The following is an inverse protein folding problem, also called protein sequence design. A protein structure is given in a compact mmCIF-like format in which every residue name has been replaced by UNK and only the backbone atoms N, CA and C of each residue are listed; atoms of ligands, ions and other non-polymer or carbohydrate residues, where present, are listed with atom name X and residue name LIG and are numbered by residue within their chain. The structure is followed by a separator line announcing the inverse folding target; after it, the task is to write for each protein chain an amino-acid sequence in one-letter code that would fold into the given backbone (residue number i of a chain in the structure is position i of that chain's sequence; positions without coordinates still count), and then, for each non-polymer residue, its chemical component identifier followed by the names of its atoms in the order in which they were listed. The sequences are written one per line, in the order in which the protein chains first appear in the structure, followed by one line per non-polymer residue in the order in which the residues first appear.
data_IF_685299886822
#
_entry.id   IF_685299886822
#
_cell.length_a   1.000
_cell.length_b   1.000
_cell.length_c   1.000
_cell.angle_alpha   90.00
_cell.angle_beta   90.00
_cell.angle_gamma   90.00
#
_symmetry.space_group_name_H-M   'P 1'
#
loop_
_entity.id
_entity.type
_entity.pdbx_description
1 polymer ?
#
# COMPACT_ATOMS: atom_id res chain seq x y z
N UNK A 1 -22.20 1.93 -28.96
CA UNK A 1 -22.68 1.76 -27.93
C UNK A 1 -21.80 2.28 -26.51
N UNK A 2 -22.82 3.23 -25.65
CA UNK A 2 -22.39 3.84 -24.63
C UNK A 2 -21.89 3.07 -23.37
N UNK A 3 -20.93 3.53 -22.92
CA UNK A 3 -20.70 2.76 -22.01
C UNK A 3 -20.48 4.11 -20.65
N UNK A 4 -21.11 3.62 -19.79
CA UNK A 4 -20.80 3.96 -18.37
C UNK A 4 -20.10 3.04 -17.14
N UNK A 5 -19.47 3.92 -15.96
CA UNK A 5 -18.86 3.19 -15.30
C UNK A 5 -19.52 3.60 -13.86
N UNK A 6 -19.56 2.02 -13.20
CA UNK A 6 -20.70 2.71 -12.14
C UNK A 6 -19.77 3.34 -10.96
N UNK A 7 -18.06 3.60 -11.13
CA UNK A 7 -16.93 4.20 -10.13
C UNK A 7 -18.04 5.67 -10.61
N UNK A 8 -18.02 6.22 -11.47
CA UNK A 8 -18.55 7.15 -11.83
C UNK A 8 -20.05 7.89 -11.22
N UNK A 9 -21.38 6.83 -11.06
CA UNK A 9 -22.22 7.52 -10.90
C UNK A 9 -21.72 7.57 -8.95
N UNK A 10 -20.64 6.45 -8.45
CA UNK A 10 -20.89 6.65 -6.68
C UNK A 10 -20.65 7.94 -6.20
N UNK A 11 -19.24 8.53 -7.50
CA UNK A 11 -18.81 9.48 -7.08
C UNK A 11 -19.58 10.77 -7.15
N UNK A 12 -20.60 10.53 -7.72
CA UNK A 12 -22.02 11.74 -7.91
C UNK A 12 -22.37 12.23 -6.40
N UNK A 13 -22.63 13.83 -6.15
CA UNK A 13 -22.82 14.22 -4.77
C UNK A 13 -24.69 13.99 -4.98
N UNK A 14 -25.14 13.73 -3.58
CA UNK A 14 -26.47 13.59 -3.89
C UNK A 14 -27.39 14.12 -4.63
N UNK A 15 -27.11 15.59 -4.57
CA UNK A 15 -27.76 16.56 -5.40
C UNK A 15 -27.75 16.18 -6.92
N UNK A 16 -25.91 15.70 -7.43
CA UNK A 16 -25.84 15.97 -9.02
C UNK A 16 -26.32 14.30 -9.42
N UNK A 17 -26.61 13.37 -8.34
CA UNK A 17 -26.91 11.96 -9.02
C UNK A 17 -28.64 11.81 -8.76
N UNK A 18 -29.49 12.69 -8.21
CA UNK A 18 -30.96 13.17 -8.15
C UNK A 18 -30.95 13.52 -9.47
N UNK A 19 -30.19 14.66 -9.76
CA UNK A 19 -30.53 15.48 -11.44
C UNK A 19 -30.41 14.32 -12.76
N UNK A 20 -29.13 13.87 -12.71
CA UNK A 20 -28.81 12.48 -12.74
C UNK A 20 -30.15 11.81 -13.09
N UNK A 21 -30.62 11.32 -12.10
CA UNK A 21 -32.21 9.78 -12.38
C UNK A 21 -33.27 11.01 -12.82
N UNK A 22 -33.70 12.14 -12.85
CA UNK A 22 -34.38 13.17 -13.75
C UNK A 22 -33.98 12.77 -15.23
N UNK A 23 -33.14 13.23 -15.58
CA UNK A 23 -32.78 12.94 -17.06
C UNK A 23 -32.74 11.82 -17.60
N UNK A 24 -32.62 10.47 -16.93
CA UNK A 24 -32.57 9.33 -17.41
C UNK A 24 -34.07 8.92 -17.01
N UNK A 25 -34.99 9.54 -16.65
CA UNK A 25 -36.80 9.27 -16.56
C UNK A 25 -37.09 8.18 -15.49
N UNK A 26 -36.10 8.10 -14.05
CA UNK A 26 -36.43 7.69 -13.19
C UNK A 26 -37.52 8.13 -11.91
N UNK A 27 -38.93 7.84 -11.95
CA UNK A 27 -40.17 7.82 -11.36
C UNK A 27 -39.40 8.00 -9.57
N UNK A 28 -40.28 9.23 -9.17
CA UNK A 28 -39.90 9.42 -7.65
C UNK A 28 -38.76 9.24 -7.23
N UNK A 29 -37.60 9.85 -7.92
CA UNK A 29 -36.05 9.53 -7.58
C UNK A 29 -36.20 10.15 -5.82
N UNK A 30 -36.54 11.60 -5.70
CA UNK A 30 -36.34 12.43 -4.87
C UNK A 30 -36.58 11.78 -3.20
N UNK A 31 -37.60 10.54 -3.19
CA UNK A 31 -38.25 9.99 -2.11
C UNK A 31 -37.07 8.71 -1.86
N UNK A 32 -35.83 8.31 -3.25
CA UNK A 32 -35.34 7.39 -3.02
C UNK A 32 -33.90 7.60 -1.61
N UNK A 33 -33.56 5.95 -1.08
CA UNK A 33 -32.14 6.20 -0.87
C UNK A 33 -31.01 6.24 -1.92
N UNK A 34 -29.99 7.13 -1.52
CA UNK A 34 -28.54 6.84 -2.42
C UNK A 34 -28.90 4.98 -3.53
N UNK A 35 -28.66 4.09 -2.39
CA UNK A 35 -28.52 2.73 -2.84
C UNK A 35 -29.77 2.69 -4.29
N UNK A 36 -31.28 2.88 -3.75
CA UNK A 36 -32.32 2.83 -4.26
C UNK A 36 -32.30 3.18 -5.50
N UNK A 37 -32.06 4.62 -5.41
CA UNK A 37 -31.39 5.61 -6.70
C UNK A 37 -30.74 5.22 -7.98
N UNK A 38 -29.28 4.38 -7.13
CA UNK A 38 -28.18 3.94 -8.31
C UNK A 38 -28.96 2.79 -9.20
N UNK A 39 -29.57 1.68 -8.36
CA UNK A 39 -29.94 0.46 -8.56
C UNK A 39 -31.53 1.28 -9.80
N UNK A 40 -32.44 2.25 -9.58
CA UNK A 40 -33.20 2.85 -10.21
C UNK A 40 -32.60 3.30 -11.71
N UNK A 41 -31.80 4.00 -11.28
CA UNK A 41 -30.55 4.61 -12.57
C UNK A 41 -30.49 3.92 -13.39
N UNK A 42 -29.55 2.86 -13.17
CA UNK A 42 -29.09 1.36 -13.99
C UNK A 42 -30.22 1.01 -14.62
N UNK A 43 -31.55 0.62 -13.99
CA UNK A 43 -32.33 -0.30 -14.76
C UNK A 43 -33.09 0.63 -15.65
N UNK A 44 -32.66 1.85 -16.07
CA UNK A 44 -32.95 3.38 -16.91
C UNK A 44 -32.25 3.17 -17.68
N UNK A 45 -30.81 2.77 -17.90
CA UNK A 45 -29.50 2.82 -18.67
C UNK A 45 -29.73 1.33 -19.17
N UNK A 46 -29.96 0.23 -18.74
CA UNK A 46 -29.96 -0.91 -19.26
C UNK A 46 -30.99 -1.31 -20.66
N UNK A 47 -32.11 -0.34 -20.10
CA UNK A 47 -33.36 -0.25 -21.06
C UNK A 47 -33.03 1.03 -22.13
N UNK A 48 -31.63 1.61 -21.92
CA UNK A 48 -31.70 2.33 -23.57
C UNK A 48 -29.85 2.20 -23.93
N UNK A 49 -29.67 0.48 -23.83
CA UNK A 49 -28.78 0.38 -24.20
C UNK A 49 -27.62 0.44 -24.00
N UNK A 50 -27.03 1.13 -22.57
CA UNK A 50 -26.44 1.69 -22.19
C UNK A 50 -25.69 0.43 -21.06
N UNK A 51 -24.51 0.39 -21.75
CA UNK A 51 -23.71 -0.79 -21.05
C UNK A 51 -23.19 -0.33 -19.53
N UNK A 52 -23.25 -1.07 -18.48
CA UNK A 52 -22.61 -0.69 -17.63
C UNK A 52 -21.64 -1.21 -16.93
N UNK A 53 -19.75 -0.75 -16.51
CA UNK A 53 -19.02 -1.47 -16.38
C UNK A 53 -18.86 -1.42 -14.20
N UNK A 54 -18.27 -2.41 -13.71
CA UNK A 54 -18.34 -2.15 -12.49
C UNK A 54 -16.50 -2.98 -12.55
N UNK A 55 -16.11 -2.28 -11.41
CA UNK A 55 -14.67 -2.99 -10.90
C UNK A 55 -14.54 -3.56 -9.36
N UNK A 56 -13.54 -4.42 -9.43
CA UNK A 56 -13.05 -4.55 -7.99
C UNK A 56 -12.62 -5.64 -7.67
N UNK A 57 -12.14 -5.94 -6.12
CA UNK A 57 -10.99 -7.06 -6.20
C UNK A 57 -11.92 -8.73 -5.54
N UNK A 58 -11.76 -9.52 -6.27
CA UNK A 58 -12.59 -10.74 -5.89
C UNK A 58 -12.00 -11.08 -4.58
N UNK A 59 -13.81 -11.21 -3.73
CA UNK A 59 -13.34 -12.55 -2.45
C UNK A 59 -14.08 -13.32 -2.71
N UNK A 60 -13.28 -14.36 -2.49
CA UNK A 60 -13.61 -16.12 -3.13
C UNK A 60 -14.25 -16.50 -1.41
N UNK A 61 -15.84 -16.73 -1.38
CA UNK A 61 -16.45 -17.66 -0.24
C UNK A 61 -16.75 -18.87 -0.47
N UNK A 62 -16.80 -19.65 0.85
CA UNK A 62 -16.35 -20.78 1.24
C UNK A 62 -17.89 -21.63 0.49
N UNK A 63 -18.82 -21.39 -0.17
CA UNK A 63 -19.67 -21.73 -1.15
C UNK A 63 -19.52 -21.87 -2.39
N UNK A 64 -17.99 -21.01 -3.01
CA UNK A 64 -17.57 -21.26 -4.04
C UNK A 64 -17.96 -19.75 -5.13
N UNK A 65 -19.16 -19.42 -4.28
CA UNK A 65 -19.10 -18.24 -5.05
C UNK A 65 -18.39 -17.10 -4.40
N UNK A 66 -18.76 -15.72 -5.06
CA UNK A 66 -17.42 -14.40 -4.62
C UNK A 66 -18.04 -12.98 -4.44
N UNK A 67 -17.55 -11.57 -4.28
CA UNK A 67 -17.94 -10.31 -4.75
C UNK A 67 -16.76 -9.86 -5.17
N UNK A 68 -17.20 -8.93 -6.33
CA UNK A 68 -15.89 -7.88 -6.38
C UNK A 68 -16.05 -7.15 -4.97
N UNK A 69 -15.02 -6.78 -4.16
CA UNK A 69 -14.99 -5.42 -3.09
C UNK A 69 -14.22 -4.17 -3.95
N UNK A 70 -15.30 -3.39 -3.16
CA UNK A 70 -14.57 -2.01 -3.71
C UNK A 70 -13.43 -1.79 -2.64
N UNK A 71 -12.29 -0.48 -3.10
CA UNK A 71 -11.79 -0.24 -2.64
C UNK A 71 -11.80 1.20 -1.62
N UNK A 72 -13.32 1.67 -2.09
CA UNK A 72 -13.70 2.49 -1.54
C UNK A 72 -14.25 2.40 -0.10
N UNK A 73 -14.96 1.07 -0.05
CA UNK A 73 -15.13 0.54 1.65
C UNK A 73 -13.91 -0.32 2.11
N UNK A 74 -12.98 0.01 1.71
CA UNK A 74 -11.36 -0.75 1.95
C UNK A 74 -11.47 -2.05 1.86
N UNK A 75 -11.88 -3.09 0.65
CA UNK A 75 -12.48 -4.32 0.51
C UNK A 75 -13.00 -5.18 1.62
N UNK A 76 -13.88 -4.25 2.38
CA UNK A 76 -14.66 -5.11 3.33
C UNK A 76 -16.04 -5.17 2.36
N UNK A 77 -16.67 -5.92 3.33
CA UNK A 77 -18.37 -6.34 1.90
C UNK A 77 -19.19 -4.90 2.79
N UNK A 78 -19.80 -4.68 1.02
CA UNK A 78 -20.88 -3.76 1.37
C UNK A 78 -22.09 -4.01 0.05
N UNK A 79 -22.82 -2.84 0.50
CA UNK A 79 -23.87 -3.24 -0.60
C UNK A 79 -24.26 -3.06 -1.77
N UNK A 80 -22.61 -2.31 -1.95
CA UNK A 80 -22.63 -1.99 -3.45
C UNK A 80 -21.51 -3.30 -4.39
N UNK A 81 -21.21 -4.18 -3.56
CA UNK A 81 -20.45 -5.00 -3.99
C UNK A 81 -20.90 -5.96 -5.41
N UNK A 82 -20.56 -6.21 -6.41
CA UNK A 82 -20.93 -7.19 -7.23
C UNK A 82 -20.85 -8.61 -6.95
N UNK A 83 -21.72 -9.22 -6.81
CA UNK A 83 -21.99 -10.97 -7.39
C UNK A 83 -20.89 -11.34 -8.55
N UNK A 84 -20.43 -12.47 -8.14
CA UNK A 84 -19.59 -13.09 -9.05
C UNK A 84 -20.18 -14.72 -8.70
N UNK A 85 -20.40 -15.31 -9.76
CA UNK A 85 -20.94 -16.77 -9.66
C UNK A 85 -19.84 -18.01 -9.64
N UNK A 86 -20.47 -18.92 -9.30
CA UNK A 86 -18.90 -20.39 -8.83
C UNK A 86 -18.83 -20.60 -10.57
N UNK A 87 -19.94 -20.74 -12.06
CA UNK A 87 -19.36 -20.58 -12.98
C UNK A 87 -18.69 -19.48 -13.38
N UNK A 88 -18.43 -18.26 -12.89
CA UNK A 88 -17.37 -17.13 -13.67
C UNK A 88 -15.86 -17.37 -13.22
N UNK A 89 -16.64 -17.64 -11.46
CA UNK A 89 -14.68 -17.93 -11.04
C UNK A 89 -13.86 -19.25 -11.52
N UNK A 90 -14.82 -20.30 -11.63
CA UNK A 90 -13.93 -21.69 -12.14
C UNK A 90 -14.14 -20.75 -13.77
N UNK A 91 -14.75 -20.78 -14.85
CA UNK A 91 -14.22 -20.69 -15.94
C UNK A 91 -13.00 -19.67 -15.98
N UNK A 92 -12.90 -18.58 -15.50
CA UNK A 92 -11.67 -17.89 -15.04
C UNK A 92 -10.42 -17.86 -14.29
N UNK A 93 -10.79 -18.86 -13.61
CA UNK A 93 -9.64 -19.11 -12.40
C UNK A 93 -9.41 -18.48 -11.56
N UNK A 94 -10.72 -17.56 -10.64
CA UNK A 94 -10.69 -16.38 -10.30
C UNK A 94 -10.38 -16.68 -8.81
N UNK A 95 -9.25 -15.99 -8.25
CA UNK A 95 -8.81 -16.09 -6.96
C UNK A 95 -8.93 -15.14 -6.08
N UNK A 96 -9.05 -15.07 -4.50
CA UNK A 96 -9.14 -13.81 -3.75
C UNK A 96 -7.83 -12.97 -4.12
N UNK A 97 -8.14 -12.09 -4.49
CA UNK A 97 -6.91 -10.87 -4.63
C UNK A 97 -7.29 -10.22 -6.15
N UNK A 98 -7.94 -11.24 -6.94
CA UNK A 98 -7.89 -10.79 -8.37
C UNK A 98 -8.71 -9.20 -8.82
N UNK A 99 -8.19 -8.60 -9.43
CA UNK A 99 -8.82 -7.27 -9.76
C UNK A 99 -9.55 -7.65 -11.10
N UNK A 100 -11.15 -7.47 -11.02
CA UNK A 100 -11.62 -7.65 -12.29
C UNK A 100 -12.52 -6.99 -12.94
N UNK A 101 -12.67 -6.24 -13.68
CA UNK A 101 -13.24 -5.02 -14.40
C UNK A 101 -14.06 -6.05 -15.40
N UNK A 102 -15.58 -5.65 -16.08
CA UNK A 102 -16.82 -6.24 -16.19
C UNK A 102 -17.90 -5.59 -16.43
N UNK A 103 -18.87 -5.99 -17.26
CA UNK A 103 -20.14 -5.60 -17.61
C UNK A 103 -20.96 -6.18 -16.34
N UNK A 104 -22.08 -5.23 -15.97
CA UNK A 104 -22.85 -5.67 -14.65
C UNK A 104 -24.06 -5.01 -15.06
N UNK A 105 -24.77 -5.90 -14.26
CA UNK A 105 -26.13 -5.69 -14.05
C UNK A 105 -26.69 -5.45 -13.28
N UNK A 106 -28.06 -4.30 -12.63
CA UNK A 106 -29.03 -4.30 -11.83
C UNK A 106 -29.34 -5.75 -11.03
N UNK A 107 -29.71 -5.51 -9.72
CA UNK A 107 -30.82 -6.99 -9.15
C UNK A 107 -31.96 -6.94 -9.83
N UNK A 108 -31.80 -8.47 -10.22
CA UNK A 108 -33.33 -8.87 -10.06
C UNK A 108 -34.41 -9.01 -8.52
N UNK A 109 -35.72 -8.71 -9.27
CA UNK A 109 -36.45 -9.35 -8.22
C UNK A 109 -36.00 -9.86 -6.98
N UNK A 110 -35.83 -10.30 -5.99
CA UNK A 110 -35.19 -10.79 -4.86
C UNK A 110 -33.87 -10.86 -4.53
N UNK A 111 -32.91 -10.55 -5.66
CA UNK A 111 -31.84 -10.28 -5.33
C UNK A 111 -31.20 -9.06 -4.21
N UNK A 112 -30.02 -9.11 -3.86
CA UNK A 112 -29.78 -7.76 -3.49
C UNK A 112 -28.92 -7.01 -3.98
N UNK A 113 -27.78 -7.66 -4.80
CA UNK A 113 -26.72 -6.77 -5.13
C UNK A 113 -26.48 -6.79 -6.83
N UNK A 114 -25.89 -6.09 -7.48
CA UNK A 114 -25.16 -6.10 -8.84
C UNK A 114 -24.61 -7.15 -9.10
N UNK A 115 -24.86 -7.95 -10.23
CA UNK A 115 -24.22 -9.06 -10.91
C UNK A 115 -23.43 -9.24 -12.28
N UNK A 116 -22.23 -9.68 -11.98
CA UNK A 116 -20.76 -9.60 -13.06
C UNK A 116 -21.72 -9.95 -14.40
N UNK A 117 -21.97 -9.64 -15.43
CA UNK A 117 -22.18 -10.09 -16.68
C UNK A 117 -21.18 -11.22 -17.70
N UNK A 118 -19.84 -10.02 -17.38
CA UNK A 118 -19.28 -10.67 -18.44
C UNK A 118 -17.38 -9.64 -18.02
N UNK A 119 -16.65 -10.57 -17.89
CA UNK A 119 -15.60 -10.27 -17.55
C UNK A 119 -14.74 -9.78 -19.13
N UNK A 120 -13.86 -8.02 -18.50
CA UNK A 120 -13.94 -7.23 -19.33
C UNK A 120 -12.08 -7.61 -19.09
N UNK A 121 -11.82 -7.27 -17.88
CA UNK A 121 -10.56 -7.61 -17.88
C UNK A 121 -9.82 -8.52 -16.64
N UNK A 122 -8.94 -8.90 -15.92
CA UNK A 122 -8.39 -9.58 -14.87
C UNK A 122 -6.95 -8.93 -14.78
N UNK A 123 -7.36 -8.16 -13.54
CA UNK A 123 -5.56 -7.90 -13.49
C UNK A 123 -5.14 -7.22 -14.17
N UNK A 124 -6.24 -6.27 -15.09
CA UNK A 124 -5.69 -5.08 -16.27
C UNK A 124 -5.49 -5.84 -17.70
N UNK A 125 -5.32 -7.09 -17.22
CA UNK A 125 -5.23 -7.88 -18.67
C UNK A 125 -6.53 -8.08 -19.39
N UNK A 126 -6.21 -8.60 -20.94
CA UNK A 126 -6.93 -9.27 -21.24
C UNK A 126 -7.23 -11.29 -20.59
N UNK A 127 -8.37 -11.16 -20.20
CA UNK A 127 -8.76 -13.19 -19.54
C UNK A 127 -8.03 -13.72 -19.90
N UNK A 128 -7.68 -14.41 -21.26
CA UNK A 128 -6.79 -15.41 -21.87
C UNK A 128 -5.26 -15.26 -21.47
N UNK A 129 -5.20 -14.04 -21.34
CA UNK A 129 -3.53 -13.86 -21.09
C UNK A 129 -3.61 -13.92 -19.69
N UNK A 130 -4.15 -14.14 -18.78
CA UNK A 130 -4.35 -14.80 -17.32
C UNK A 130 -4.14 -16.01 -16.70
N UNK A 131 -4.54 -16.74 -17.84
CA UNK A 131 -4.51 -18.36 -17.92
C UNK A 131 -3.18 -18.57 -17.80
N UNK A 132 -2.16 -18.17 -18.16
CA UNK A 132 -0.71 -18.59 -18.46
C UNK A 132 0.57 -17.39 -17.18
N UNK A 133 -0.15 -17.49 -15.96
CA UNK A 133 0.37 -17.10 -15.00
C UNK A 133 0.82 -18.22 -14.34
N UNK A 134 2.36 -17.75 -13.30
CA UNK A 134 2.62 -18.55 -12.39
C UNK A 134 2.55 -18.04 -11.22
N UNK A 135 1.83 -18.99 -10.41
CA UNK A 135 1.70 -18.71 -8.89
C UNK A 135 2.53 -17.91 -8.29
N UNK A 136 2.10 -17.08 -7.57
CA UNK A 136 3.30 -16.21 -6.37
C UNK A 136 4.17 -17.51 -5.30
N UNK A 137 3.48 -17.75 -4.98
CA UNK A 137 4.22 -18.60 -4.38
C UNK A 137 5.63 -19.36 -5.27
N UNK A 138 5.31 -19.61 -6.18
CA UNK A 138 6.22 -20.46 -7.46
C UNK A 138 7.28 -19.54 -8.26
N UNK A 139 6.95 -18.40 -8.08
CA UNK A 139 8.00 -17.37 -8.52
C UNK A 139 9.01 -16.99 -7.48
N UNK A 140 10.30 -17.13 -8.36
CA UNK A 140 11.66 -17.16 -7.79
C UNK A 140 11.96 -15.54 -6.99
N UNK A 141 12.51 -15.65 -6.09
CA UNK A 141 12.71 -14.34 -5.05
C UNK A 141 14.11 -14.23 -5.34
N UNK A 142 14.50 -12.37 -5.59
CA UNK A 142 16.08 -12.27 -5.70
C UNK A 142 15.82 -11.25 -5.11
N UNK A 143 17.33 -10.97 -4.51
CA UNK A 143 17.48 -9.45 -3.95
C UNK A 143 17.00 -8.01 -5.41
N UNK A 144 16.53 -7.24 -4.02
CA UNK A 144 16.25 -5.77 -5.42
C UNK A 144 17.63 -5.11 -6.21
N UNK A 145 17.68 -5.06 -7.59
CA UNK A 145 18.40 -4.78 -8.33
C UNK A 145 18.09 -3.49 -9.70
N UNK A 146 17.13 -2.84 -9.07
CA UNK A 146 16.38 -1.99 -9.60
C UNK A 146 16.08 -0.71 -8.35
N UNK A 147 16.61 0.28 -8.76
CA UNK A 147 16.71 1.15 -7.32
C UNK A 147 15.10 1.95 -7.54
N UNK A 148 14.59 2.55 -6.67
CA UNK A 148 13.83 3.26 -6.55
C UNK A 148 14.25 4.86 -6.16
N UNK A 149 14.37 5.45 -6.83
CA UNK A 149 15.27 7.25 -6.65
C UNK A 149 14.13 7.66 -5.85
N UNK A 150 14.57 8.14 -4.38
CA UNK A 150 13.56 8.97 -4.11
C UNK A 150 13.59 10.63 -4.36
N UNK A 151 15.02 10.87 -4.61
CA UNK A 151 15.31 12.61 -5.14
C UNK A 151 13.92 12.64 -6.33
N UNK A 152 13.20 13.62 -5.94
CA UNK A 152 12.41 14.82 -7.32
C UNK A 152 12.79 15.56 -7.87
N UNK A 153 13.55 15.42 -9.58
CA UNK A 153 13.81 16.79 -10.03
C UNK A 153 13.10 17.96 -9.88
N UNK A 154 13.67 19.03 -9.42
CA UNK A 154 12.85 20.58 -9.40
C UNK A 154 11.89 20.74 -8.13
N UNK A 155 11.96 19.73 -7.16
CA UNK A 155 10.98 19.37 -6.04
C UNK A 155 11.69 20.53 -5.16
N UNK A 156 10.51 21.17 -4.46
CA UNK A 156 10.80 21.91 -3.05
C UNK A 156 11.54 21.94 -2.52
N UNK A 157 12.46 22.49 -2.44
CA UNK A 157 13.97 22.19 -1.44
C UNK A 157 14.37 21.96 -0.09
N UNK A 158 12.61 22.51 0.96
CA UNK A 158 12.76 22.36 1.92
C UNK A 158 12.85 21.32 2.67
N UNK A 159 12.40 19.89 1.67
CA UNK A 159 12.20 18.86 2.33
C UNK A 159 12.99 17.85 1.72
N UNK A 160 14.38 17.77 3.05
CA UNK A 160 15.86 17.01 2.10
C UNK A 160 15.51 15.28 2.44
N UNK A 161 14.54 14.74 2.62
CA UNK A 161 14.08 13.86 3.05
C UNK A 161 13.95 12.46 2.37
N UNK A 162 13.74 12.71 0.86
CA UNK A 162 14.44 11.99 -0.28
C UNK A 162 15.49 12.07 -0.49
N UNK A 163 16.26 13.02 -0.63
CA UNK A 163 17.79 13.03 -0.90
C UNK A 163 18.62 12.29 0.34
N UNK A 164 17.97 12.40 1.34
CA UNK A 164 18.66 11.60 2.62
C UNK A 164 19.04 10.26 2.74
N UNK A 165 17.18 9.85 2.14
CA UNK A 165 16.76 8.67 2.10
C UNK A 165 18.07 7.46 0.81
N UNK A 166 17.60 8.29 -0.33
CA UNK A 166 19.08 7.99 -1.19
C UNK A 166 20.01 7.16 -0.94
N UNK A 167 20.57 8.46 -0.31
CA UNK A 167 22.26 8.89 0.58
C UNK A 167 22.53 7.69 1.60
N UNK A 168 21.37 7.23 2.66
CA UNK A 168 21.95 6.45 3.72
C UNK A 168 21.35 5.28 3.64
N UNK A 169 20.11 4.93 3.43
CA UNK A 169 19.28 3.91 2.66
C UNK A 169 18.60 3.54 1.44
N UNK A 170 19.22 3.57 0.25
CA UNK A 170 18.47 3.29 -1.03
C UNK A 170 17.32 1.98 -0.76
N UNK A 171 16.63 3.10 -1.94
CA UNK A 171 15.45 1.52 -1.79
C UNK A 171 15.14 1.07 -3.40
N UNK A 172 14.76 -0.21 -3.26
CA UNK A 172 14.93 -1.07 -4.38
C UNK A 172 13.51 -1.70 -4.74
N UNK A 173 12.87 -2.36 -6.08
CA UNK A 173 11.88 -2.76 -6.05
C UNK A 173 12.11 -4.35 -5.34
N UNK A 174 11.09 -4.28 -4.73
CA UNK A 174 11.18 -5.57 -4.04
C UNK A 174 11.71 -5.75 -2.56
N UNK A 175 12.25 -4.13 -2.11
CA UNK A 175 12.72 -3.73 -1.18
C UNK A 175 11.70 -4.33 0.48
N UNK A 176 12.05 -5.15 1.27
CA UNK A 176 11.24 -5.11 2.49
C UNK A 176 11.93 -4.49 3.43
N UNK A 177 11.63 -3.33 3.88
CA UNK A 177 12.06 -1.96 4.29
C UNK A 177 11.38 -1.82 6.10
N UNK A 178 12.18 -1.44 6.79
CA UNK A 178 11.25 -0.83 8.30
C UNK A 178 11.90 0.82 8.23
N UNK A 179 10.95 1.10 8.80
CA UNK A 179 11.10 2.45 9.27
C UNK A 179 10.88 2.65 10.46
N UNK A 180 12.08 2.40 11.44
CA UNK A 180 11.63 2.10 13.08
C UNK A 180 11.46 3.63 13.83
N UNK A 181 10.31 4.17 14.45
CA UNK A 181 9.63 5.23 14.65
C UNK A 181 9.75 5.20 16.02
N UNK A 182 10.42 5.90 16.66
CA UNK A 182 9.62 6.22 18.22
C UNK A 182 8.16 7.22 18.24
N UNK A 183 7.71 7.62 19.09
CA UNK A 183 6.54 8.88 18.71
C UNK A 183 7.08 10.19 18.56
N UNK A 184 6.35 10.72 17.62
CA UNK A 184 6.67 12.00 17.09
C UNK A 184 8.02 12.52 16.63
N UNK A 185 8.74 11.46 15.94
CA UNK A 185 10.05 11.44 14.37
C UNK A 185 9.35 11.53 13.53
N UNK A 186 8.08 12.42 12.98
CA UNK A 186 8.19 12.58 11.40
C UNK A 186 7.49 10.89 10.68
N UNK A 187 7.64 10.03 11.11
CA UNK A 187 7.03 8.54 10.16
C UNK A 187 6.66 9.32 9.00
N UNK A 188 5.17 10.02 9.38
CA UNK A 188 4.00 9.77 8.49
C UNK A 188 4.64 11.10 7.26
N UNK A 189 5.27 12.04 7.51
CA UNK A 189 6.11 12.79 6.37
C UNK A 189 6.88 12.00 6.19
N UNK A 190 7.17 11.37 6.55
CA UNK A 190 8.55 10.01 5.61
C UNK A 190 7.68 8.98 4.53
N UNK A 191 7.12 8.56 4.98
CA UNK A 191 5.96 7.53 4.36
C UNK A 191 5.46 8.63 2.75
N UNK A 192 4.93 9.81 3.49
CA UNK A 192 3.90 11.10 2.42
C UNK A 192 5.58 11.19 1.07
N UNK A 193 6.62 11.91 1.80
CA UNK A 193 7.79 11.51 0.77
C UNK A 193 7.98 10.38 0.03
N UNK A 194 7.92 9.25 0.66
CA UNK A 194 8.37 8.05 -0.23
C UNK A 194 7.23 8.12 -1.14
N UNK A 195 5.70 7.97 -0.57
CA UNK A 195 4.74 8.08 -1.93
C UNK A 195 5.15 8.70 -3.01
N UNK A 196 4.79 10.44 -2.73
CA UNK A 196 4.96 11.22 -3.58
C UNK A 196 6.47 10.64 -4.67
N UNK A 197 7.51 10.69 -4.45
CA UNK A 197 8.58 10.15 -4.93
C UNK A 197 8.61 9.03 -5.90
N UNK A 198 8.13 8.03 -5.32
CA UNK A 198 7.17 6.61 -6.06
C UNK A 198 6.65 7.09 -7.24
N UNK A 199 5.69 7.88 -6.98
CA UNK A 199 4.38 8.02 -8.22
C UNK A 199 4.80 9.22 -9.34
N UNK A 200 6.18 9.75 -9.01
CA UNK A 200 6.34 10.88 -9.41
C UNK A 200 7.44 10.49 -10.63
N UNK A 201 8.91 9.62 -10.23
CA UNK A 201 9.80 8.60 -10.83
C UNK A 201 9.44 7.23 -11.34
N UNK A 202 8.47 6.68 -10.55
CA UNK A 202 7.99 5.79 -11.13
C UNK A 202 6.74 4.97 -11.26
N UNK A 203 6.28 6.05 -12.19
CA UNK A 203 4.49 5.94 -12.21
C UNK A 203 4.16 4.13 -12.53
N UNK A 204 4.54 3.61 -13.09
CA UNK A 204 4.46 2.37 -13.67
C UNK A 204 4.26 1.42 -12.37
N UNK A 205 4.86 1.75 -11.18
CA UNK A 205 4.42 1.32 -9.86
C UNK A 205 2.96 1.54 -9.20
N UNK A 206 2.60 0.42 -9.31
CA UNK A 206 0.61 0.16 -8.42
C UNK A 206 1.09 0.60 -6.70
N UNK A 207 0.85 1.69 -6.47
CA UNK A 207 0.79 2.27 -4.75
C UNK A 207 -0.33 2.28 -3.85
N UNK A 208 0.12 1.10 -2.93
CA UNK A 208 -0.90 1.00 -2.06
C UNK A 208 -0.50 2.04 -0.77
N UNK A 209 -1.11 2.47 -0.38
CA UNK A 209 -1.09 2.87 1.81
C UNK A 209 -1.75 1.70 2.12
N UNK A 210 -1.47 1.26 3.15
CA UNK A 210 -2.13 0.39 3.77
C UNK A 210 -2.17 1.15 5.70
N UNK A 211 -3.03 2.01 6.10
CA UNK A 211 -3.24 2.65 7.61
C UNK A 211 -4.04 1.44 8.08
N UNK A 212 -3.49 0.53 9.61
CA UNK A 212 -4.07 -0.12 9.97
C UNK A 212 -4.10 0.64 11.68
N UNK A 213 -4.83 0.80 12.07
CA UNK A 213 -5.15 1.20 13.65
C UNK A 213 -4.83 2.70 13.55
N UNK A 214 -4.84 3.28 12.79
CA UNK A 214 -4.58 4.92 12.50
C UNK A 214 -6.08 5.55 12.72
N UNK A 215 -5.89 7.09 13.50
CA UNK A 215 -6.72 8.14 13.12
C UNK A 215 -7.31 8.16 11.75
N UNK A 216 -9.16 8.43 12.07
CA UNK A 216 -9.54 9.17 10.65
C UNK A 216 -9.59 10.65 10.08
N UNK A 217 -8.37 11.05 10.89
CA UNK A 217 -8.01 12.69 10.58
C UNK A 217 -6.73 12.39 9.92
N UNK A 218 -6.12 11.37 10.30
CA UNK A 218 -4.51 10.75 9.57
C UNK A 218 -4.83 10.17 8.10
N UNK A 219 -5.71 9.44 7.96
CA UNK A 219 -6.74 8.67 6.91
C UNK A 219 -6.55 9.52 5.80
N UNK A 220 -7.55 10.85 5.76
CA UNK A 220 -7.99 11.89 5.70
C UNK A 220 -6.63 12.78 5.11
N UNK A 221 -5.51 13.09 6.00
CA UNK A 221 -4.52 13.50 5.19
C UNK A 221 -3.48 13.10 4.43
N UNK A 222 -3.53 11.16 4.35
CA UNK A 222 -2.93 10.82 3.29
C UNK A 222 -3.63 10.52 2.21
N UNK A 223 -4.91 10.32 1.63
CA UNK A 223 -5.49 10.36 0.60
C UNK A 223 -5.44 11.62 0.35
N UNK A 224 -5.78 12.77 0.99
CA UNK A 224 -5.14 14.10 0.43
C UNK A 224 -4.35 14.49 -0.35
N UNK A 225 -2.78 13.70 0.28
CA UNK A 225 -1.33 13.89 0.20
C UNK A 225 -0.78 13.04 -0.84
N UNK A 226 -1.03 12.14 -1.37
CA UNK A 226 -0.97 10.50 -2.04
C UNK A 226 -2.15 10.34 -3.30
N UNK A 227 -0.88 10.14 -4.15
CA UNK A 227 -1.96 10.36 -5.58
C UNK A 227 -1.67 8.71 -6.11
N UNK A 228 -2.42 7.77 -4.91
CA UNK A 228 -1.96 6.49 -5.00
C UNK A 228 -3.65 5.71 -4.16
N UNK A 229 -3.72 4.26 -4.71
CA UNK A 229 -4.85 3.83 -3.73
C UNK A 229 -4.83 3.94 -1.75
N UNK A 230 -5.28 4.60 -1.07
CA UNK A 230 -5.30 3.95 0.59
C UNK A 230 -6.00 3.75 0.93
N UNK A 231 -6.11 2.37 1.77
CA UNK A 231 -6.58 1.59 2.52
C UNK A 231 -6.46 1.63 3.59
N UNK A 232 -7.53 1.61 4.59
CA UNK A 232 -7.39 1.84 5.52
C UNK A 232 -8.43 0.88 6.82
N UNK A 233 -8.11 0.85 7.89
CA UNK A 233 -8.73 0.16 9.26
C UNK A 233 -8.57 1.31 10.61
N UNK A 234 -9.99 2.06 10.72
CA UNK A 234 -9.41 2.92 11.85
C UNK A 234 -9.00 2.50 12.86
N UNK A 235 -8.87 2.98 14.26
CA UNK A 235 -8.78 3.15 15.35
C UNK A 235 -9.76 2.34 15.93
N UNK A 236 -10.98 2.42 15.80
CA UNK A 236 -12.71 2.45 16.04
C UNK A 236 -12.91 1.11 15.92
N UNK A 237 -12.21 0.55 14.68
CA UNK A 237 -12.73 -0.72 14.36
C UNK A 237 -12.22 -1.82 15.36
N UNK A 238 -13.05 -3.19 15.13
CA UNK A 238 -12.15 -4.39 15.64
C UNK A 238 -10.97 -4.99 14.92
N UNK A 239 -10.01 -5.55 15.98
CA UNK A 239 -8.98 -6.08 15.86
C UNK A 239 -9.48 -6.81 14.20
N UNK A 240 -10.26 -8.09 14.46
CA UNK A 240 -10.74 -8.60 13.08
C UNK A 240 -10.93 -8.11 11.99
N UNK A 241 -11.08 -6.42 12.36
CA UNK A 241 -11.26 -5.81 10.50
C UNK A 241 -9.97 -5.51 10.30
N UNK A 242 -9.14 -5.42 10.90
CA UNK A 242 -7.49 -4.81 10.33
C UNK A 242 -7.08 -5.76 10.06
N UNK A 243 -7.35 -7.07 10.39
CA UNK A 243 -6.83 -8.12 9.71
C UNK A 243 -7.19 -8.53 8.27
N UNK A 244 -8.63 -8.88 8.28
CA UNK A 244 -9.27 -8.60 6.92
C UNK A 244 -9.01 -7.69 6.04
N UNK A 245 -8.80 -6.67 6.44
CA UNK A 245 -8.30 -5.16 5.35
C UNK A 245 -6.70 -5.72 4.83
N UNK A 246 -6.01 -6.20 5.86
CA UNK A 246 -4.66 -6.23 5.48
C UNK A 246 -4.39 -7.55 4.35
N UNK A 247 -5.18 -8.26 5.08
CA UNK A 247 -5.41 -9.88 3.95
C UNK A 247 -5.95 -9.73 2.36
N UNK A 248 -6.66 -8.79 2.11
CA UNK A 248 -7.31 -8.25 1.31
C UNK A 248 -6.71 -7.82 0.33
N UNK A 249 -5.45 -6.66 1.02
CA UNK A 249 -4.67 -6.39 0.21
C UNK A 249 -3.35 -6.86 -0.16
N UNK A 250 -2.91 -7.70 0.77
CA UNK A 250 -1.62 -8.81 0.05
C UNK A 250 -1.90 -9.43 -1.07
N UNK A 251 -3.27 -9.94 -0.51
CA UNK A 251 -3.84 -10.98 -1.62
C UNK A 251 -3.76 -10.52 -3.50
N UNK A 252 -4.35 -9.14 -3.23
CA UNK A 252 -4.74 -8.11 -4.10
C UNK A 252 -2.77 -7.95 -4.91
N UNK A 253 -2.05 -7.67 -4.49
CA UNK A 253 -0.90 -7.67 -4.67
C UNK A 253 0.18 -8.57 -5.18
N UNK A 254 -0.18 -10.12 -4.24
CA UNK A 254 0.48 -10.82 -5.08
C UNK A 254 -0.05 -11.37 -6.05
N UNK A 255 -1.58 -11.25 -6.66
CA UNK A 255 -1.90 -11.18 -8.08
C UNK A 255 -1.56 -10.30 -8.93
N UNK A 256 -1.11 -8.83 -9.06
CA UNK A 256 -1.33 -8.24 -9.39
C UNK A 256 0.97 -8.76 -9.93
N UNK A 257 1.62 -8.78 -8.59
CA UNK A 257 2.62 -9.53 -9.01
C UNK A 257 2.44 -10.59 -10.23
N UNK A 258 1.93 -11.38 -9.98
CA UNK A 258 1.92 -12.72 -10.77
C UNK A 258 1.72 -12.11 -12.76
N UNK A 259 1.18 -11.15 -12.38
CA UNK A 259 1.09 -10.05 -13.82
C UNK A 259 2.03 -9.40 -14.10
N UNK A 260 3.12 -9.74 -12.93
CA UNK A 260 4.80 -9.01 -13.87
C UNK A 260 4.76 -7.18 -13.74
N UNK A 261 3.75 -7.16 -12.53
CA UNK A 261 3.36 -5.75 -12.17
C UNK A 261 4.34 -5.48 -10.94
N UNK A 262 4.69 -4.23 -11.03
CA UNK A 262 5.53 -4.07 -9.74
C UNK A 262 4.21 -3.41 -8.37
N UNK A 263 4.01 -3.50 -7.73
CA UNK A 263 3.46 -3.50 -6.60
C UNK A 263 4.67 -2.36 -5.47
N UNK A 264 4.24 -1.48 -4.72
CA UNK A 264 4.24 -1.18 -3.61
C UNK A 264 3.65 -0.95 -2.43
N UNK A 265 4.07 -1.42 -1.27
CA UNK A 265 3.04 -1.62 -0.43
C UNK A 265 3.40 -0.11 1.35
N UNK A 266 3.19 0.69 1.48
CA UNK A 266 3.62 1.39 2.72
C UNK A 266 2.69 1.21 3.88
N UNK A 267 3.36 0.28 4.45
CA UNK A 267 1.84 0.12 6.12
C UNK A 267 2.43 0.70 6.81
N UNK A 268 1.26 1.48 7.59
CA UNK A 268 2.24 2.27 8.89
C UNK A 268 0.30 1.53 9.57
N UNK A 269 0.68 0.71 10.85
CA UNK A 269 2.02 0.36 11.22
C UNK A 269 1.96 -1.50 11.20
N UNK A 270 3.31 -1.88 10.78
CA UNK A 270 3.34 -3.56 11.58
C UNK A 270 3.09 -3.64 12.68
N UNK A 271 3.53 -2.68 13.53
CA UNK A 271 3.33 -3.32 15.70
C UNK A 271 1.92 -3.36 14.91
N UNK A 272 0.99 -2.37 14.83
CA UNK A 272 -0.29 -2.16 15.16
C UNK A 272 -1.10 -3.85 14.58
N UNK A 273 -0.80 -3.79 13.08
CA UNK A 273 -0.83 -4.91 12.21
C UNK A 273 -0.83 -6.85 13.19
N UNK A 274 0.55 -6.43 13.70
CA UNK A 274 1.01 -7.62 14.38
C UNK A 274 -0.12 -8.01 15.95
N UNK A 275 -0.34 -6.74 16.78
CA UNK A 275 -1.18 -6.25 17.50
C UNK A 275 -2.91 -7.30 17.41
N UNK A 276 -2.94 -7.01 16.23
CA UNK A 276 -4.38 -7.42 15.85
C UNK A 276 -4.30 -8.91 15.87
N UNK A 277 -3.45 -9.12 15.15
CA UNK A 277 -3.66 -10.50 14.81
C UNK A 277 -3.33 -11.35 16.28
N UNK A 278 -2.65 -11.02 16.99
CA UNK A 278 -2.41 -11.38 18.31
C UNK A 278 -3.75 -11.63 19.18
N UNK A 279 -4.65 -10.34 18.58
CA UNK A 279 -6.19 -10.53 19.26
C UNK A 279 -6.68 -11.73 18.69
N UNK A 280 -6.72 -11.80 17.48
CA UNK A 280 -7.58 -12.41 16.41
C UNK A 280 -7.09 -13.97 16.24
N UNK A 281 -5.99 -14.32 16.66
CA UNK A 281 -5.29 -15.52 16.29
C UNK A 281 -5.26 -16.33 17.55
N UNK A 282 -6.15 -17.75 17.38
CA UNK A 282 -6.49 -18.63 18.24
C UNK A 282 -5.37 -18.92 19.38
N UNK A 283 -5.28 -19.19 20.82
CA UNK A 283 -4.48 -19.21 21.94
C UNK A 283 -3.59 -20.31 21.64
N UNK A 284 -2.01 -20.21 21.70
CA UNK A 284 -1.52 -21.51 21.57
C UNK A 284 -1.01 -22.02 22.91
N UNK A 285 -1.48 -21.20 24.26
CA UNK A 285 -1.37 -22.08 25.04
C UNK A 285 0.24 -21.44 25.53
N UNK A 286 0.76 -20.85 24.43
CA UNK A 286 2.11 -20.18 25.39
C UNK A 286 2.10 -18.99 24.71
N UNK A 287 2.39 -18.07 25.80
CA UNK A 287 2.17 -16.75 25.58
C UNK A 287 4.10 -16.17 25.56
N UNK A 288 4.46 -15.62 24.91
CA UNK A 288 5.39 -15.28 25.31
C UNK A 288 6.09 -13.82 25.92
N UNK A 289 6.77 -13.16 26.45
CA UNK A 289 7.13 -11.95 27.10
C UNK A 289 6.31 -11.06 26.35
N UNK A 290 5.70 -9.83 27.27
CA UNK A 290 4.94 -8.83 26.59
C UNK A 290 3.33 -9.03 26.08
N UNK A 291 2.57 -10.75 26.40
CA UNK A 291 1.66 -10.67 26.32
C UNK A 291 1.43 -11.63 24.93
N UNK A 292 2.50 -11.53 24.17
CA UNK A 292 2.21 -11.83 22.94
C UNK A 292 2.04 -13.53 22.61
N UNK A 293 0.93 -14.04 22.05
CA UNK A 293 0.90 -15.40 21.63
C UNK A 293 2.15 -16.04 20.43
N UNK A 294 2.81 -17.03 20.62
CA UNK A 294 3.40 -17.71 20.22
C UNK A 294 3.61 -18.07 18.86
N UNK A 295 2.17 -17.95 17.92
CA UNK A 295 1.56 -18.22 16.71
C UNK A 295 1.48 -17.06 15.93
N UNK A 296 0.74 -16.15 16.62
CA UNK A 296 0.58 -14.74 16.62
C UNK A 296 1.07 -13.88 15.23
N UNK A 297 2.44 -13.78 15.29
CA UNK A 297 3.38 -13.10 14.47
C UNK A 297 3.57 -13.70 13.20
N UNK A 298 3.29 -15.26 12.99
CA UNK A 298 3.53 -15.75 11.70
C UNK A 298 2.63 -15.14 10.47
N UNK A 299 1.74 -14.90 10.80
CA UNK A 299 0.82 -14.24 9.35
C UNK A 299 1.30 -13.07 8.99
N UNK A 300 1.56 -11.96 10.07
CA UNK A 300 2.23 -10.78 9.48
C UNK A 300 3.57 -10.69 8.89
N UNK A 301 4.73 -11.67 9.99
CA UNK A 301 5.37 -12.27 9.19
C UNK A 301 5.83 -12.69 7.55
N UNK A 302 4.67 -13.47 7.33
CA UNK A 302 4.31 -13.83 5.96
C UNK A 302 3.79 -12.75 4.70
N UNK A 303 3.08 -11.56 5.63
CA UNK A 303 2.61 -10.58 5.14
C UNK A 303 3.97 -9.54 4.75
N UNK A 304 4.99 -9.15 5.58
CA UNK A 304 5.91 -8.54 5.63
C UNK A 304 7.24 -9.21 4.21
N UNK A 305 7.34 -10.73 4.75
CA UNK A 305 8.35 -11.63 4.15
C UNK A 305 7.72 -11.62 2.61
N UNK A 306 6.24 -10.88 2.37
CA UNK A 306 5.98 -11.41 0.35
C UNK A 306 6.81 -9.94 -0.03
N UNK A 307 7.34 -9.77 0.33
CA UNK A 307 8.33 -8.39 -0.13
C UNK A 307 9.67 -8.98 -0.77
N UNK A 308 9.44 -9.25 -2.37
CA UNK A 308 10.63 -9.65 -3.14
C UNK A 308 10.05 -9.33 -4.62
N UNK A 309 11.89 -9.05 -5.15
CA UNK A 309 12.19 -9.02 -6.24
C UNK A 309 11.46 -10.34 -6.73
N UNK A 310 11.16 -9.93 -8.16
CA UNK A 310 10.70 -11.59 -8.67
C UNK A 310 11.70 -11.66 -10.23
N UNK A 311 12.68 -13.02 -10.75
CA UNK A 311 13.22 -13.24 -11.82
C UNK A 311 11.93 -13.18 -13.03
N UNK A 312 11.04 -13.92 -12.47
CA UNK A 312 10.00 -13.92 -13.41
C UNK A 312 9.58 -12.55 -14.23
N UNK A 313 9.68 -11.84 -13.41
CA UNK A 313 9.41 -9.86 -13.64
C UNK A 313 8.17 -9.76 -12.60
N UNK A 314 7.96 -8.83 -12.28
CA UNK A 314 7.33 -7.53 -11.54
C UNK A 314 8.06 -8.11 -10.01
N UNK A 315 7.19 -7.51 -9.05
CA UNK A 315 7.92 -6.80 -7.10
C UNK A 315 7.12 -6.71 -7.03
N UNK A 316 6.96 -7.28 -5.35
CA UNK A 316 6.57 -6.61 -4.42
C UNK A 316 7.33 -6.05 -3.31
N UNK A 317 7.42 -4.93 -3.19
CA UNK A 317 7.92 -3.80 -2.42
C UNK A 317 7.14 -3.52 -0.81
N UNK A 318 7.62 -3.68 -0.01
CA UNK A 318 6.89 -3.55 1.50
C UNK A 318 7.84 -2.29 2.44
N UNK A 319 7.39 -1.62 2.50
CA UNK A 319 7.88 -0.43 3.25
C UNK A 319 6.94 -0.04 4.95
N UNK A 320 7.32 -0.78 5.58
CA UNK A 320 6.69 -0.82 6.89
C UNK A 320 7.47 0.19 8.30
N UNK A 321 5.98 0.68 8.79
CA UNK A 321 6.78 1.48 10.18
C UNK A 321 6.59 0.74 11.22
N UNK A 322 7.29 0.42 12.25
CA UNK A 322 7.93 -0.16 13.48
C UNK A 322 8.09 0.94 14.64
N UNK A 323 6.98 0.51 15.76
CA UNK A 323 7.03 1.60 16.64
C UNK A 323 7.53 0.77 17.76
N UNK A 324 8.39 2.16 18.29
CA UNK A 324 9.66 2.00 18.87
C UNK A 324 8.93 2.87 20.00
N UNK A 325 9.17 2.70 21.62
CA UNK A 325 10.24 3.25 22.70
C UNK A 325 8.32 4.02 22.73
N UNK A 326 7.57 3.43 23.17
CA UNK A 326 6.23 3.44 23.12
C UNK A 326 5.27 3.34 24.22
N UNK A 327 6.17 2.68 25.43
CA UNK A 327 5.96 2.26 26.44
C UNK A 327 5.23 1.22 26.61
N UNK A 328 5.12 0.30 25.52
CA UNK A 328 4.71 -1.06 25.67
C UNK A 328 5.35 -2.37 25.19
N UNK A 329 5.38 -3.05 26.61
CA UNK A 329 6.29 -4.44 26.32
C UNK A 329 5.57 -5.46 24.88
N UNK A 330 4.29 -5.10 24.62
CA UNK A 330 4.17 -6.12 23.51
C UNK A 330 5.07 -5.30 22.24
N UNK A 331 5.16 -3.89 22.03
CA UNK A 331 5.36 -3.36 20.73
C UNK A 331 6.87 -3.40 20.51
N UNK A 332 7.66 -3.96 21.68
CA UNK A 332 9.14 -4.29 21.67
C UNK A 332 9.51 -5.71 21.08
N UNK A 333 8.55 -6.46 21.85
CA UNK A 333 8.50 -8.08 21.27
C UNK A 333 7.77 -8.15 19.79
N UNK A 334 7.11 -7.05 19.39
CA UNK A 334 6.59 -6.92 17.85
C UNK A 334 7.76 -6.83 17.10
N UNK A 335 8.37 -5.57 17.63
CA UNK A 335 9.66 -4.73 17.02
C UNK A 335 10.68 -5.97 16.76
N UNK A 336 11.40 -6.45 17.77
CA UNK A 336 12.18 -7.53 17.87
C UNK A 336 11.96 -8.97 16.73
N UNK A 337 11.02 -9.20 16.64
CA UNK A 337 10.59 -10.52 15.90
C UNK A 337 11.03 -9.81 14.20
N UNK A 338 10.46 -8.67 13.91
CA UNK A 338 10.46 -7.80 12.73
C UNK A 338 11.70 -7.38 12.17
N UNK A 339 12.72 -6.91 13.27
CA UNK A 339 13.89 -6.35 13.19
C UNK A 339 14.77 -7.29 12.37
N UNK A 340 14.87 -8.66 12.16
CA UNK A 340 16.24 -9.37 11.47
C UNK A 340 15.34 -10.24 10.05
N UNK A 341 14.33 -9.47 9.97
CA UNK A 341 12.87 -10.02 8.76
C UNK A 341 13.66 -9.19 7.88
N UNK A 342 13.65 -7.55 7.81
CA UNK A 342 13.58 -6.75 6.79
C UNK A 342 15.36 -6.79 6.07
N UNK A 343 15.34 -5.90 4.84
CA UNK A 343 16.38 -6.14 4.20
C UNK A 343 17.07 -4.64 4.05
N UNK A 344 16.03 -3.91 4.83
CA UNK A 344 16.29 -1.94 4.82
C UNK A 344 15.83 -1.81 6.01
N UNK A 345 16.56 -0.61 6.54
CA UNK A 345 15.96 0.19 7.57
C UNK A 345 16.22 1.85 7.95
N UNK A 346 15.07 2.41 7.98
CA UNK A 346 15.53 4.13 8.24
C UNK A 346 14.93 4.15 9.54
N UNK A 347 15.83 4.59 10.76
CA UNK A 347 16.22 4.19 11.96
C UNK A 347 15.57 6.09 12.42
N UNK A 348 14.86 6.13 12.68
CA UNK A 348 14.31 7.82 13.33
C UNK A 348 14.94 7.85 14.84
N UNK A 349 15.35 8.87 15.44
CA UNK A 349 15.78 9.63 16.57
C UNK A 349 14.88 10.72 17.24
N UNK A 350 14.56 10.64 18.58
CA UNK A 350 13.48 11.14 19.14
C UNK A 350 14.32 12.56 20.04
N UNK A 351 15.52 12.18 19.82
CA UNK A 351 16.40 13.38 20.34
C UNK A 351 16.64 14.76 19.36
N UNK A 352 16.93 13.65 17.99
CA UNK A 352 17.08 14.69 17.33
C UNK A 352 15.73 15.44 16.56
N UNK A 353 14.50 14.81 16.91
CA UNK A 353 13.22 15.27 16.78
C UNK A 353 12.93 16.18 17.62
N UNK A 354 13.28 16.24 18.37
CA UNK A 354 13.11 17.08 20.13
C UNK A 354 13.17 18.56 19.46
N UNK A 355 14.47 18.39 18.82
CA UNK A 355 15.43 19.93 18.64
C UNK A 355 14.53 20.42 17.23
N UNK A 356 13.79 19.90 16.63
CA UNK A 356 12.91 20.35 15.02
C UNK A 356 13.78 19.98 14.33
N UNK A 357 15.18 18.87 13.83
CA UNK A 357 15.63 18.78 12.69
C UNK A 357 14.94 17.49 12.41
N UNK A 358 14.81 17.65 10.95
CA UNK A 358 14.40 16.99 9.72
C UNK A 358 15.00 16.81 8.83
N UNK A 359 14.76 15.97 8.33
CA UNK A 359 14.05 14.24 8.56
C UNK A 359 14.82 14.22 10.03
N UNK A 360 14.51 13.33 10.88
CA UNK A 360 14.96 12.44 11.94
C UNK A 360 15.98 11.27 11.95
N UNK A 361 16.53 11.17 11.04
CA UNK A 361 17.39 9.68 10.80
C UNK A 361 18.71 9.75 11.47
N UNK A 362 18.38 8.60 12.31
CA UNK A 362 20.01 8.21 12.52
C UNK A 362 20.48 7.20 11.28
N UNK A 363 21.56 8.67 10.81
CA UNK A 363 22.59 7.51 10.23
C UNK A 363 23.15 6.40 9.93
N UNK A 364 23.91 6.46 10.89
CA UNK A 364 24.65 5.52 11.64
C UNK A 364 23.78 3.60 11.96
N UNK A 365 22.62 4.34 12.10
CA UNK A 365 21.76 2.68 12.85
C UNK A 365 20.94 2.89 11.12
N UNK A 366 21.06 3.82 10.14
CA UNK A 366 20.29 3.23 8.91
C UNK A 366 21.04 2.52 7.92
N UNK A 367 20.05 1.42 6.78
CA UNK A 367 21.31 1.21 6.06
C UNK A 367 20.38 0.12 4.99
N UNK A 368 20.55 -0.25 3.65
CA UNK A 368 19.69 -0.98 3.04
C UNK A 368 21.11 -2.64 2.43
N UNK A 369 20.84 -3.66 3.06
CA UNK A 369 21.30 -4.85 2.50
C UNK A 369 21.55 -4.93 0.99
N UNK A 370 22.77 -5.64 0.28
CA UNK A 370 23.07 -5.45 -0.73
C UNK A 370 23.07 -4.26 -2.02
N UNK A 371 23.18 -2.61 -1.02
CA UNK A 371 22.80 -1.82 -1.66
C UNK A 371 24.09 -1.51 -2.91
N UNK A 372 24.59 -2.47 -3.34
CA UNK A 372 25.97 -2.62 -4.47
C UNK A 372 24.97 -2.66 -5.60
N UNK A 373 24.02 -3.55 -5.82
CA UNK A 373 22.89 -3.85 -6.83
C UNK A 373 21.97 -2.89 -6.99
N UNK A 374 21.76 -1.89 -6.44
CA UNK A 374 21.03 -0.57 -6.60
C UNK A 374 21.72 0.63 -7.14
N UNK A 375 22.49 0.95 -6.23
CA UNK A 375 23.37 2.30 -6.60
C UNK A 375 24.58 1.99 -7.20
N UNK A 376 24.89 2.84 -8.59
CA UNK A 376 26.10 2.64 -9.57
C UNK A 376 26.98 2.87 -9.01
N UNK A 377 28.58 1.78 -9.03
CA UNK A 377 29.56 1.81 -8.42
C UNK A 377 30.41 3.01 -8.12
N UNK A 378 30.48 4.41 -9.09
CA UNK A 378 30.82 5.64 -9.04
C UNK A 378 30.19 6.76 -7.66
N UNK A 379 28.79 6.14 -7.59
CA UNK A 379 27.94 6.96 -6.52
C UNK A 379 28.03 5.96 -5.17
N UNK A 380 28.32 4.56 -5.43
CA UNK A 380 28.70 3.75 -4.15
C UNK A 380 29.99 4.41 -3.39
N UNK A 381 31.10 4.40 -4.11
CA UNK A 381 32.38 4.51 -3.64
C UNK A 381 32.53 5.93 -2.76
N UNK A 382 31.97 7.07 -3.73
CA UNK A 382 31.45 8.25 -2.36
C UNK A 382 30.39 8.17 -1.37
N UNK A 383 29.62 7.05 -1.34
CA UNK A 383 28.04 7.17 -0.48
C UNK A 383 29.71 6.71 0.96
N UNK A 384 30.18 5.67 0.72
CA UNK A 384 31.41 4.69 1.27
C UNK A 384 31.76 5.95 2.08
N UNK A 385 32.98 7.34 1.06
CA UNK A 385 34.03 8.10 1.62
C UNK A 385 33.13 8.83 2.84
N UNK A 386 30.96 9.64 2.64
CA UNK A 386 30.89 9.78 3.40
C UNK A 386 30.16 9.18 4.40
N UNK A 387 29.88 7.81 4.22
CA UNK A 387 30.17 7.67 5.55
C UNK A 387 31.39 7.19 6.72
N UNK A 388 32.25 7.08 6.15
CA UNK A 388 33.28 7.62 6.82
C UNK A 388 33.58 8.99 7.59
N UNK A 389 33.02 9.54 6.98
CA UNK A 389 32.91 11.09 7.46
C UNK A 389 32.10 11.54 8.29
N UNK A 390 31.00 10.59 8.28
CA UNK A 390 30.06 10.36 9.62
C UNK A 390 30.10 9.93 10.29
N UNK A 391 30.47 8.79 10.24
CA UNK A 391 30.74 7.87 11.51
C UNK A 391 30.99 8.01 12.92
N UNK A 392 32.55 8.55 13.07
CA UNK A 392 32.88 9.48 13.91
C UNK A 392 32.01 10.51 15.00
N UNK A 393 30.69 10.98 14.41
CA UNK A 393 30.15 12.15 14.70
C UNK A 393 29.31 11.43 15.27
N UNK A 394 28.47 12.07 16.60
CA UNK A 394 26.99 11.76 17.13
C UNK A 394 26.24 11.99 16.40
N UNK A 395 24.92 10.86 16.87
CA UNK A 395 23.30 11.00 15.74
C UNK A 395 23.12 12.51 16.07
N UNK A 396 23.09 13.72 16.33
CA UNK A 396 22.53 15.01 16.35
C UNK A 396 23.76 15.41 15.09
N UNK A 397 24.81 15.27 15.84
CA UNK A 397 25.82 16.12 14.63
C UNK A 397 25.95 15.64 13.25
N UNK A 398 25.82 14.53 12.95
CA UNK A 398 25.86 13.33 11.64
C UNK A 398 24.41 14.31 10.60
N UNK A 399 23.35 14.17 11.13
CA UNK A 399 22.56 14.11 10.50
C UNK A 399 22.46 15.94 10.29
N UNK A 400 22.83 16.86 10.96
CA UNK A 400 22.87 18.28 10.94
C UNK A 400 24.37 18.40 9.86
N UNK A 401 24.87 17.68 9.58
CA UNK A 401 26.63 18.12 8.70
C UNK A 401 25.23 17.85 7.74
N UNK A 402 25.19 16.71 7.54
CA UNK A 402 24.49 16.22 6.18
C UNK A 402 23.46 17.25 5.59
N UNK A 403 22.57 17.37 5.90
CA UNK A 403 21.23 18.44 6.08
C UNK A 403 22.16 19.44 5.57
N UNK A 404 22.81 20.89 5.96
CA UNK A 404 23.88 21.36 6.13
C UNK A 404 24.14 21.27 4.25
N UNK A 405 25.47 20.28 4.26
CA UNK A 405 25.71 20.33 3.03
C UNK A 405 24.61 19.83 1.26
N UNK A 406 24.05 19.24 2.33
CA UNK A 406 22.44 19.34 1.14
C UNK A 406 22.20 20.36 0.83
N UNK A 407 21.98 21.44 1.58
CA UNK A 407 21.07 22.74 1.10
C UNK A 407 21.92 23.68 0.74
N UNK A 408 23.13 23.54 0.77
CA UNK A 408 24.16 24.09 -0.57
C UNK A 408 24.32 23.64 -2.01
N UNK A 409 23.66 22.35 -2.24
CA UNK A 409 23.53 21.65 -3.68
C UNK A 409 21.67 21.51 -3.84
N UNK A 410 21.56 21.49 -5.26
CA UNK A 410 20.51 21.27 -5.79
C UNK A 410 20.23 19.73 -5.91
N UNK A 411 21.47 18.80 -5.86
CA UNK A 411 20.60 17.75 -6.42
C UNK A 411 21.99 16.81 -5.99
N UNK A 412 21.71 15.29 -5.24
CA UNK A 412 22.63 14.30 -4.78
C UNK A 412 23.51 14.41 -5.52
N UNK A 413 23.79 14.12 -6.77
CA UNK A 413 24.82 14.25 -7.89
C UNK A 413 25.90 15.02 -7.73
N UNK A 414 24.86 16.97 -7.77
CA UNK A 414 25.73 17.76 -7.12
C UNK A 414 26.87 18.12 -5.92
N UNK A 415 25.92 17.33 -5.04
CA UNK A 415 26.75 16.98 -3.64
C UNK A 415 27.73 16.02 -3.73
N UNK A 416 27.58 15.54 -4.47
CA UNK A 416 28.66 14.08 -4.50
C UNK A 416 29.87 14.49 -5.24
N UNK A 417 29.68 15.20 -6.35
CA UNK A 417 30.68 16.05 -7.14
C UNK A 417 31.43 17.07 -6.49
N UNK A 418 31.15 17.71 -5.46
CA UNK A 418 31.39 19.23 -4.22
C UNK A 418 32.34 18.15 -3.76
N UNK A 419 32.32 17.23 -3.23
CA UNK A 419 32.95 16.42 -2.66
C UNK A 419 34.49 16.15 -3.07
N UNK A 420 34.67 16.10 -4.25
CA UNK A 420 35.91 15.79 -4.91
C UNK A 420 36.86 17.01 -4.87
N UNK A 421 36.18 18.37 -4.32
CA UNK A 421 36.81 19.52 -4.59
C UNK A 421 37.17 20.06 -2.86
#
# INVERSE_FOLDING_TARGET
VQEMKLQDLKMKSPADLLSFAEEVDVENASAMRKQELMFAILKQLATRDIDITGSGVVEVLQDGFGFLRSPDANYLPGPDDIYVSPSQIRRFGLRTGDTVEGQIRSPKDGERYFALLKVNTINFQDPDQSRHKIHFDNLTPLYPDEWLVMEVEGSDKKDLSPRVIDIVAPLGKGQRGLIVAPPRTGKTMILQNIAHSITTNRPECYLIVLLIDERPEEVTDMERSVDGEVISSTFDEPAARHVQVAEMVIEKAKRLVEHKRDVVILLDSITRLGRAYNTVVPSSGKVLTGGVDANALQRPKRFFGAARNIEEGGSMTIIATALIDTGSRMDEVIFEEFKGTGNSEIVLDRKVADKRVFPAIDIARSGTRKEELLVPESRLKKMFVLRRILNPMGTMESIEFLLDKLRQTKTNEDFFDSMNT
#
